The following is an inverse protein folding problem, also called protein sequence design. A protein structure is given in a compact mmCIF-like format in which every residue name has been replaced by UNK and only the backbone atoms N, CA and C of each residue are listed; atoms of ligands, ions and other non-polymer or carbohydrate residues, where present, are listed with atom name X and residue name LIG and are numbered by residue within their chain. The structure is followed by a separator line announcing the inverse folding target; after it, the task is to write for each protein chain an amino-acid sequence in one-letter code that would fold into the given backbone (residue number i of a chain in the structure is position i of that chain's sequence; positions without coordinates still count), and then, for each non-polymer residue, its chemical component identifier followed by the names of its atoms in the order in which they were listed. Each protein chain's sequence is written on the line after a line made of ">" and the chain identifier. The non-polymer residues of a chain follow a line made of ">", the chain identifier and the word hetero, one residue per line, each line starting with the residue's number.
data_IF_051628698545
#
_entry.id   IF_051628698545
#
_cell.length_a   1.000
_cell.length_b   1.000
_cell.length_c   1.000
_cell.angle_alpha   90.00
_cell.angle_beta   90.00
_cell.angle_gamma   90.00
#
_symmetry.space_group_name_H-M   'P 1'
#
loop_
_entity.id
_entity.type
_entity.pdbx_description
1 polymer ?
#
# COMPACT_ATOMS: atom_id res chain seq x y z
N UNK A 1 21.36 -10.25 2.02
CA UNK A 1 20.84 -11.58 3.23
C UNK A 1 19.16 -10.75 2.56
N UNK A 2 18.06 -11.72 2.96
CA UNK A 2 17.39 -11.51 2.81
C UNK A 2 16.11 -10.46 3.24
N UNK A 3 15.28 -9.84 2.86
CA UNK A 3 14.58 -8.63 3.47
C UNK A 3 13.17 -9.86 4.21
N UNK A 4 12.65 -9.24 5.29
CA UNK A 4 11.78 -9.65 5.36
C UNK A 4 10.04 -9.30 5.03
N UNK A 5 8.81 -10.10 5.57
CA UNK A 5 7.95 -9.51 4.73
C UNK A 5 7.27 -7.92 5.20
N UNK A 6 8.05 -7.98 6.36
CA UNK A 6 7.26 -6.20 6.57
C UNK A 6 8.00 -5.20 5.65
N UNK A 7 9.71 -5.84 5.23
CA UNK A 7 10.02 -4.63 4.59
C UNK A 7 9.17 -4.40 3.26
N UNK A 8 9.01 -5.42 2.94
CA UNK A 8 8.57 -5.62 1.91
C UNK A 8 6.75 -5.15 1.93
N UNK A 9 6.11 -5.44 3.01
CA UNK A 9 4.93 -4.16 3.32
C UNK A 9 4.64 -3.04 3.10
N UNK A 10 6.28 -2.15 3.93
CA UNK A 10 6.78 -1.07 3.79
C UNK A 10 6.83 -0.80 2.28
N UNK A 11 7.25 -1.64 1.60
CA UNK A 11 7.58 -0.43 0.10
C UNK A 11 6.54 -0.61 -0.17
N UNK A 12 5.54 -1.71 -0.02
CA UNK A 12 4.24 -1.37 -1.03
C UNK A 12 3.17 -0.40 -0.79
N UNK A 13 3.29 0.12 0.67
CA UNK A 13 2.74 1.36 1.02
C UNK A 13 3.35 2.64 0.35
N UNK A 14 4.59 2.36 0.48
CA UNK A 14 5.50 3.86 0.17
C UNK A 14 5.01 3.80 -1.28
N UNK A 15 5.25 2.76 -1.93
CA UNK A 15 5.53 3.00 -3.17
C UNK A 15 4.07 3.59 -3.95
N UNK A 16 2.72 2.63 -3.89
CA UNK A 16 1.20 3.39 -4.01
C UNK A 16 0.66 4.61 -3.09
N UNK A 17 1.37 5.17 -2.48
CA UNK A 17 1.13 5.96 -1.60
C UNK A 17 2.03 7.29 -2.41
N UNK A 18 3.19 7.04 -2.80
CA UNK A 18 3.56 8.55 -4.02
C UNK A 18 3.05 8.46 -4.72
N UNK A 19 2.57 7.04 -5.25
CA UNK A 19 1.98 7.24 -6.89
C UNK A 19 0.94 8.12 -6.97
N UNK A 20 0.03 7.61 -6.05
CA UNK A 20 -1.30 8.27 -5.29
C UNK A 20 -2.68 6.95 -6.42
N UNK A 21 -1.85 6.53 -7.26
CA UNK A 21 -2.53 5.28 -8.05
C UNK A 21 -1.86 4.64 -8.77
N UNK A 22 -2.17 3.58 -8.74
CA UNK A 22 -1.00 2.76 -9.56
C UNK A 22 -1.65 0.94 -9.96
N UNK A 23 -1.22 0.88 -11.27
CA UNK A 23 -1.21 -0.68 -11.51
C UNK A 23 -0.32 -1.64 -11.01
N UNK A 24 -1.45 -2.57 -10.86
CA UNK A 24 -0.23 -3.96 -10.42
C UNK A 24 0.95 -3.79 -11.66
N UNK A 25 0.81 -4.11 -12.62
CA UNK A 25 1.79 -4.37 -13.78
C UNK A 25 3.26 -3.25 -13.37
N UNK A 26 2.77 -1.83 -13.20
CA UNK A 26 3.69 -0.99 -12.63
C UNK A 26 4.40 -1.36 -10.98
N UNK A 27 3.18 -1.47 -10.36
CA UNK A 27 4.32 -1.70 -9.19
C UNK A 27 4.84 -2.91 -9.09
N UNK A 28 4.95 -3.87 -10.07
CA UNK A 28 5.85 -5.29 -10.73
C UNK A 28 6.98 -4.59 -11.53
N UNK A 29 6.91 -3.89 -12.16
CA UNK A 29 7.77 -2.68 -12.54
C UNK A 29 8.55 -1.98 -12.15
N UNK A 30 8.37 -1.53 -10.77
CA UNK A 30 9.35 -0.97 -10.29
C UNK A 30 9.76 -1.85 -8.81
N UNK A 31 8.89 -3.02 -8.54
CA UNK A 31 9.48 -4.04 -7.57
C UNK A 31 10.80 -4.90 -8.13
N UNK A 32 10.63 -5.00 -9.57
CA UNK A 32 11.70 -5.47 -10.21
C UNK A 32 13.51 -5.27 -10.23
N UNK A 33 12.83 -3.75 -9.62
CA UNK A 33 13.99 -2.94 -9.77
C UNK A 33 14.80 -2.51 -8.16
N UNK A 34 14.25 -3.46 -7.68
CA UNK A 34 14.81 -3.49 -5.99
C UNK A 34 15.39 -4.54 -5.87
N UNK A 35 16.89 -4.57 -5.09
CA UNK A 35 17.30 -5.61 -4.63
C UNK A 35 16.40 -6.89 -4.16
N UNK A 36 15.14 -6.56 -3.47
CA UNK A 36 14.30 -7.37 -2.43
C UNK A 36 13.87 -8.23 -3.56
N UNK A 37 13.68 -8.14 -4.56
CA UNK A 37 12.75 -8.54 -5.42
C UNK A 37 13.69 -9.55 -6.03
N UNK A 38 14.37 -10.28 -5.84
CA UNK A 38 15.49 -10.91 -6.64
C UNK A 38 15.04 -11.35 -8.10
N UNK A 39 15.16 -10.21 -9.03
CA UNK A 39 14.13 -10.68 -10.16
C UNK A 39 12.93 -11.12 -10.06
N UNK A 40 12.14 -11.44 -9.71
CA UNK A 40 10.98 -12.00 -9.51
C UNK A 40 10.06 -11.26 -9.51
N UNK A 41 8.85 -11.09 -9.84
CA UNK A 41 7.67 -10.45 -9.85
C UNK A 41 7.10 -11.02 -8.78
N UNK A 42 6.42 -10.06 -7.95
CA UNK A 42 4.91 -10.27 -7.05
C UNK A 42 3.79 -11.10 -7.87
N UNK A 43 3.74 -12.51 -7.40
CA UNK A 43 2.49 -13.06 -7.97
C UNK A 43 1.15 -11.66 -7.04
N UNK A 44 0.30 -12.30 -8.28
CA UNK A 44 -1.32 -11.52 -7.86
C UNK A 44 -1.38 -12.08 -6.46
N UNK A 45 -2.18 -13.16 -6.31
CA UNK A 45 -2.28 -13.75 -5.17
C UNK A 45 -1.20 -13.44 -3.73
N UNK A 46 -0.19 -13.37 -4.33
CA UNK A 46 0.56 -12.99 -3.04
C UNK A 46 0.39 -11.46 -2.66
N UNK A 47 -0.18 -10.79 -3.76
CA UNK A 47 -0.15 -9.03 -3.59
C UNK A 47 -1.11 -8.92 -2.43
N UNK A 48 -2.24 -10.04 -3.85
CA UNK A 48 -3.70 -9.47 -2.21
C UNK A 48 -3.56 -9.83 -1.23
N UNK A 49 -2.75 -10.61 -0.71
CA UNK A 49 -2.29 -11.38 0.73
C UNK A 49 -1.77 -10.49 1.24
N UNK A 50 -0.97 -9.42 1.10
CA UNK A 50 0.08 -8.52 1.10
C UNK A 50 -1.33 -7.17 1.33
N UNK A 51 -1.94 -7.19 0.70
CA UNK A 51 -3.13 -6.00 0.85
C UNK A 51 -3.60 -6.38 2.35
N UNK A 52 -4.13 -7.53 2.60
CA UNK A 52 -5.16 -7.97 3.53
C UNK A 52 -4.25 -8.01 4.64
N UNK A 53 -2.71 -8.47 4.68
CA UNK A 53 -1.59 -8.00 5.85
C UNK A 53 -1.20 -6.66 6.46
N UNK A 54 -1.28 -5.83 5.39
CA UNK A 54 -0.87 -4.10 5.49
C UNK A 54 -2.13 -3.88 6.31
N UNK A 55 -3.67 -4.42 5.83
CA UNK A 55 -4.85 -3.57 6.66
C UNK A 55 -4.85 -3.64 7.85
N UNK A 56 -4.54 -5.28 8.18
CA UNK A 56 -4.67 -5.65 9.46
C UNK A 56 -3.60 -5.43 10.41
N UNK A 57 -1.92 -4.82 9.71
CA UNK A 57 -1.27 -4.57 10.32
C UNK A 57 -1.11 -2.76 10.40
N UNK A 58 -1.58 -2.34 9.50
CA UNK A 58 -1.44 -0.76 9.82
C UNK A 58 -2.06 0.02 9.57
N UNK A 59 -3.63 -0.52 9.73
CA UNK A 59 -4.95 0.04 8.88
C UNK A 59 -4.92 0.53 8.24
N UNK A 60 -4.31 0.22 7.07
CA UNK A 60 -4.23 1.18 5.56
C UNK A 60 -5.02 0.14 4.78
N UNK A 61 -5.79 0.94 4.13
CA UNK A 61 -6.44 0.28 3.13
C UNK A 61 -6.35 0.33 1.64
N UNK A 62 -5.70 -0.47 1.15
CA UNK A 62 -5.64 -0.47 -0.37
C UNK A 62 -6.30 -0.74 -0.94
N UNK A 63 -7.06 0.18 -2.38
CA UNK A 63 -8.22 -0.27 -2.84
C UNK A 63 -8.21 -0.22 -4.22
N UNK A 64 -9.01 -1.11 -4.62
CA UNK A 64 -9.26 -1.12 -6.49
C UNK A 64 -9.82 -0.01 -7.24
N UNK A 65 -9.71 0.48 -7.81
CA UNK A 65 -10.66 0.82 -8.86
C UNK A 65 -10.47 0.55 -10.17
N UNK A 66 -11.94 -0.23 -10.46
CA UNK A 66 -12.05 -0.86 -11.34
C UNK A 66 -12.37 -0.25 -12.73
N UNK A 67 -13.06 0.60 -12.27
CA UNK A 67 -13.59 1.53 -13.51
C UNK A 67 -12.55 1.76 -14.45
N UNK A 68 -11.39 2.29 -14.02
CA UNK A 68 -10.09 3.45 -14.53
C UNK A 68 -9.04 2.31 -14.76
N UNK A 69 -9.69 0.99 -15.02
CA UNK A 69 -8.32 -0.12 -14.98
C UNK A 69 -7.78 -0.43 -14.05
N UNK A 70 -8.17 -1.06 -13.16
CA UNK A 70 -7.82 -1.60 -11.87
C UNK A 70 -6.34 -0.76 -11.52
N UNK A 71 -6.44 0.17 -10.84
CA UNK A 71 -6.11 0.69 -10.35
C UNK A 71 -5.89 0.70 -8.76
N UNK A 72 -4.67 0.47 -8.11
CA UNK A 72 -4.83 0.44 -6.61
C UNK A 72 -4.26 1.98 -6.03
N UNK A 73 -4.96 1.86 -4.66
CA UNK A 73 -4.79 3.39 -4.21
C UNK A 73 -5.14 3.17 -3.21
N UNK A 74 -4.54 4.42 -1.81
CA UNK A 74 -4.46 3.99 -0.51
C UNK A 74 -5.94 5.14 -0.22
N UNK A 75 -6.80 4.04 0.14
CA UNK A 75 -8.21 4.92 0.19
C UNK A 75 -8.36 6.10 1.85
N UNK A 76 -7.45 5.90 2.45
CA UNK A 76 -7.29 6.38 3.50
C UNK A 76 -5.91 7.01 3.19
N UNK A 77 -5.50 7.82 2.48
CA UNK A 77 -4.23 8.16 2.05
C UNK A 77 -3.98 9.18 3.32
N UNK A 78 -4.83 10.24 3.70
CA UNK A 78 -4.67 11.89 4.06
C UNK A 78 -4.67 11.20 5.79
N UNK A 79 -5.01 10.21 5.68
CA UNK A 79 -4.40 9.87 7.43
C UNK A 79 -3.17 9.26 7.81
N UNK A 80 -2.57 9.09 6.64
CA UNK A 80 -0.89 8.64 6.99
C UNK A 80 -0.30 10.00 6.80
N UNK A 81 0.62 9.77 8.12
CA UNK A 81 1.86 11.13 8.42
C UNK A 81 2.98 10.78 7.24
N UNK A 82 3.85 11.13 8.04
CA UNK A 82 5.26 11.46 6.74
C UNK A 82 6.21 10.33 7.26
N UNK A 83 5.30 9.47 8.14
CA UNK A 83 6.82 8.18 8.43
C UNK A 83 5.74 7.23 8.18
N UNK A 84 4.72 7.27 7.21
CA UNK A 84 4.37 6.18 6.87
C UNK A 84 3.01 5.21 8.25
N UNK A 85 2.89 6.05 8.84
CA UNK A 85 1.88 5.99 10.26
C UNK A 85 0.85 6.12 10.05
N UNK A 86 -0.62 5.57 10.48
CA UNK A 86 -1.57 5.86 10.17
C UNK A 86 -2.04 7.52 10.89
N UNK A 87 -2.09 8.40 10.87
CA UNK A 87 -2.40 9.59 11.87
C UNK A 87 -3.29 9.37 12.80
N UNK A 88 -3.34 9.58 13.76
CA UNK A 88 -4.40 9.53 15.20
C UNK A 88 -5.43 10.39 14.71
N UNK A 89 -6.76 10.40 14.95
CA UNK A 89 -7.90 10.97 14.21
C UNK A 89 -8.30 11.45 15.53
N UNK A 90 -8.52 13.05 15.44
CA UNK A 90 -8.99 13.36 16.81
C UNK A 90 -10.56 13.67 16.35
N UNK A 91 -11.33 13.37 17.21
CA UNK A 91 -12.49 13.14 17.02
C UNK A 91 -13.72 14.12 17.10
N UNK A 92 -13.26 14.49 16.55
CA UNK A 92 -13.94 14.76 16.21
C UNK A 92 -14.39 15.34 15.79
N UNK A 93 -14.42 15.13 15.56
CA UNK A 93 -14.01 15.63 14.67
C UNK A 93 -14.95 14.67 14.14
N UNK A 94 -14.74 14.71 14.27
CA UNK A 94 -15.28 14.61 13.49
C UNK A 94 -15.90 14.49 13.18
N UNK A 95 -16.21 14.51 13.07
CA UNK A 95 -16.39 14.34 12.93
C UNK A 95 -16.99 14.29 12.97
N UNK A 96 -17.08 14.80 12.48
CA UNK A 96 -17.82 14.64 12.63
C UNK A 96 -18.40 14.57 12.42
N UNK A 97 -17.90 14.38 12.79
CA UNK A 97 -19.17 14.64 12.91
C UNK A 97 -19.25 14.84 12.93
N UNK A 98 -19.39 14.11 12.41
CA UNK A 98 -19.44 14.13 12.21
C UNK A 98 -20.49 14.41 12.32
#
# INVERSE_FOLDING_TARGET
>A
MAKGLFDRYIWLIDTIYRAGKITFEEINKRWLRTEMSNGEEIPLRTFHNHRKAIETMFDINIECNKRSGYYYYIENADDIDKDGRKRKKTEGTNQKAK
#
